data_IF_235505583291
#
_entry.id   IF_235505583291
#
_cell.length_a   1.000
_cell.length_b   1.000
_cell.length_c   1.000
_cell.angle_alpha   90.00
_cell.angle_beta   90.00
_cell.angle_gamma   90.00
#
_symmetry.space_group_name_H-M   'P 1'
#
loop_
_entity.id
_entity.type
_entity.pdbx_description
1 polymer ?
#
# COMPACT_ATOMS: atom_id res chain seq x y z
N UNK A 1 14.15 -4.11 -23.21
CA UNK A 1 13.21 -3.03 -23.80
C UNK A 1 13.85 -1.64 -22.52
N UNK A 2 14.60 -0.71 -22.55
CA UNK A 2 14.98 0.31 -22.19
C UNK A 2 14.27 0.88 -21.09
N UNK A 3 14.05 1.38 -20.03
CA UNK A 3 13.50 2.01 -18.85
C UNK A 3 13.05 3.40 -19.33
N UNK A 4 13.58 4.28 -19.78
CA UNK A 4 12.85 5.21 -20.57
C UNK A 4 11.91 4.99 -21.48
N UNK A 5 11.32 3.74 -22.34
CA UNK A 5 10.38 3.49 -23.11
C UNK A 5 9.46 3.38 -22.65
N UNK A 6 9.81 2.33 -21.64
CA UNK A 6 8.08 2.01 -21.11
C UNK A 6 7.64 2.58 -20.07
N UNK A 7 8.16 3.59 -19.50
CA UNK A 7 7.46 4.65 -18.79
C UNK A 7 6.98 5.88 -20.21
N UNK A 8 7.86 5.95 -21.31
CA UNK A 8 7.30 6.91 -22.64
C UNK A 8 5.84 6.23 -22.87
N UNK A 9 5.47 4.68 -23.14
CA UNK A 9 4.61 4.23 -23.10
C UNK A 9 3.74 3.94 -22.69
N UNK A 10 3.66 4.16 -21.25
CA UNK A 10 2.97 4.40 -19.82
C UNK A 10 2.37 5.77 -20.26
N UNK A 11 2.89 6.53 -19.95
CA UNK A 11 2.73 8.51 -20.61
C UNK A 11 1.67 8.41 -21.88
N UNK A 12 2.25 7.95 -22.77
CA UNK A 12 1.52 7.87 -24.32
C UNK A 12 -0.10 7.23 -23.57
N UNK A 13 -0.61 5.87 -23.55
CA UNK A 13 -1.43 5.78 -23.28
C UNK A 13 -2.53 5.56 -22.01
N UNK A 14 -1.59 6.74 -21.08
CA UNK A 14 -2.47 7.42 -20.50
C UNK A 14 -2.56 8.52 -20.90
N UNK A 15 -2.60 9.45 -22.13
CA UNK A 15 -2.58 10.92 -22.52
C UNK A 15 -3.95 10.10 -23.78
N UNK A 16 -3.53 9.23 -24.15
CA UNK A 16 -4.84 9.08 -25.20
C UNK A 16 -5.96 8.43 -24.37
N UNK A 17 -5.79 7.63 -23.23
CA UNK A 17 -6.79 7.02 -22.30
C UNK A 17 -7.43 8.57 -21.76
N UNK A 18 -6.26 9.48 -21.40
CA UNK A 18 -7.57 10.83 -21.40
C UNK A 18 -8.11 11.73 -22.24
N UNK A 19 -7.60 11.98 -23.20
CA UNK A 19 -8.27 12.30 -24.59
C UNK A 19 -9.49 11.43 -25.07
N UNK A 20 -9.81 9.85 -24.93
CA UNK A 20 -10.79 8.98 -25.05
C UNK A 20 -11.81 9.31 -24.50
N UNK A 21 -11.84 9.57 -22.68
CA UNK A 21 -12.43 10.17 -21.56
C UNK A 21 -12.70 11.71 -21.96
N UNK A 22 -12.10 12.43 -22.02
CA UNK A 22 -12.49 14.14 -22.30
C UNK A 22 -13.49 14.16 -23.15
N UNK A 23 -12.88 12.80 -24.56
CA UNK A 23 -13.90 13.24 -25.77
C UNK A 23 -15.19 12.47 -25.57
N UNK A 24 -15.24 11.71 -25.03
CA UNK A 24 -16.18 10.70 -24.24
C UNK A 24 -17.30 11.50 -23.48
N UNK A 25 -16.68 12.61 -22.57
CA UNK A 25 -17.14 13.35 -21.65
C UNK A 25 -17.79 14.53 -22.07
N UNK A 26 -17.97 14.67 -23.36
CA UNK A 26 -18.19 15.90 -24.11
C UNK A 26 -20.07 16.84 -23.88
N UNK A 27 -20.26 15.91 -23.19
CA UNK A 27 -22.01 15.23 -22.27
C UNK A 27 -22.07 15.88 -21.45
N UNK A 28 -21.50 15.92 -20.58
CA UNK A 28 -20.98 15.80 -18.92
C UNK A 28 -20.98 17.37 -18.53
N UNK A 29 -21.14 17.47 -17.37
CA UNK A 29 -21.12 18.96 -16.67
C UNK A 29 -19.40 18.66 -15.79
N UNK A 30 -19.08 20.21 -15.93
CA UNK A 30 -17.51 20.34 -15.73
C UNK A 30 -16.59 19.33 -14.36
N UNK A 31 -17.43 19.54 -13.38
CA UNK A 31 -17.52 18.72 -11.92
C UNK A 31 -17.36 17.15 -12.06
N UNK A 32 -17.95 16.58 -12.97
CA UNK A 32 -18.65 14.97 -13.35
C UNK A 32 -17.22 15.09 -14.43
N UNK A 33 -16.62 15.77 -15.04
CA UNK A 33 -15.02 15.65 -15.80
C UNK A 33 -14.17 15.54 -15.24
N UNK A 34 -14.35 16.26 -14.11
CA UNK A 34 -13.49 16.21 -12.76
C UNK A 34 -13.10 15.36 -12.25
N UNK A 35 -14.05 14.95 -11.67
CA UNK A 35 -14.11 13.56 -10.95
C UNK A 35 -14.11 12.26 -11.56
N UNK A 36 -14.19 12.06 -13.22
CA UNK A 36 -13.91 11.33 -13.36
C UNK A 36 -12.42 10.67 -14.19
N UNK A 37 -11.79 12.05 -14.25
CA UNK A 37 -10.12 11.96 -14.58
C UNK A 37 -9.55 11.65 -13.22
N UNK A 38 -10.41 12.20 -12.39
CA UNK A 38 -9.31 12.02 -10.92
C UNK A 38 -9.88 10.53 -10.74
N UNK A 39 -10.82 10.20 -10.83
CA UNK A 39 -11.02 8.64 -10.50
C UNK A 39 -10.23 7.59 -11.44
N UNK A 40 -9.79 8.19 -12.92
CA UNK A 40 -8.62 7.17 -13.22
C UNK A 40 -6.98 7.28 -13.08
N UNK A 41 -6.77 8.75 -12.52
CA UNK A 41 -5.65 9.17 -11.64
C UNK A 41 -5.70 7.77 -10.84
N UNK A 42 -6.60 7.74 -9.45
CA UNK A 42 -6.83 7.49 -8.64
C UNK A 42 -6.68 5.56 -8.82
N UNK A 43 -7.35 5.04 -9.86
CA UNK A 43 -7.11 3.92 -10.46
C UNK A 43 -5.51 3.63 -10.72
N UNK A 44 -4.92 3.57 -11.30
CA UNK A 44 -3.47 4.12 -11.76
C UNK A 44 -2.28 4.04 -10.30
N UNK A 45 -2.53 4.87 -9.56
CA UNK A 45 -2.05 4.92 -8.06
C UNK A 45 -2.18 3.66 -7.81
N UNK A 46 -3.56 3.24 -7.57
CA UNK A 46 -3.61 1.83 -7.13
C UNK A 46 -2.80 0.70 -7.52
N UNK A 47 -2.85 0.90 -9.02
CA UNK A 47 -1.75 -0.13 -9.88
C UNK A 47 -0.94 -0.33 -9.24
N UNK A 48 -0.17 1.33 -9.53
CA UNK A 48 1.27 1.09 -9.20
C UNK A 48 1.69 1.17 -7.63
N UNK A 49 0.75 1.37 -6.83
CA UNK A 49 0.65 0.79 -4.97
C UNK A 49 1.34 -0.19 -4.84
N UNK A 50 -0.09 -1.54 -5.72
CA UNK A 50 -0.02 -2.93 -5.42
C UNK A 50 1.04 -3.47 -5.89
N UNK A 51 1.34 -2.67 -7.32
CA UNK A 51 2.63 -3.74 -8.09
C UNK A 51 4.07 -3.63 -7.23
N UNK A 52 4.41 -2.15 -6.45
CA UNK A 52 5.58 -2.21 -5.63
C UNK A 52 5.45 -2.67 -4.77
N UNK A 53 3.93 -2.92 -4.19
CA UNK A 53 4.00 -4.26 -2.97
C UNK A 53 4.11 -5.35 -3.12
N UNK A 54 3.44 -6.25 -4.45
CA UNK A 54 3.76 -7.64 -4.27
C UNK A 54 5.46 -7.41 -5.30
N UNK A 55 6.02 -6.44 -5.72
CA UNK A 55 7.42 -6.46 -6.45
C UNK A 55 8.12 -6.78 -4.71
N UNK A 56 8.21 -5.77 -3.85
CA UNK A 56 8.95 -5.94 -2.61
C UNK A 56 8.15 -7.40 -1.98
N UNK A 57 7.30 -7.64 -1.88
CA UNK A 57 6.97 -8.99 -1.23
C UNK A 57 7.80 -10.36 -1.85
N UNK A 58 7.65 -9.98 -3.17
CA UNK A 58 8.52 -11.33 -4.30
C UNK A 58 9.67 -11.12 -3.89
N UNK A 59 10.64 -9.92 -3.46
CA UNK A 59 11.63 -9.33 -3.16
C UNK A 59 12.28 -10.31 -1.82
N UNK A 60 11.48 -9.97 -1.01
CA UNK A 60 11.79 -10.46 0.53
C UNK A 60 11.37 -11.96 0.72
N UNK A 61 10.17 -12.46 -0.13
CA UNK A 61 10.21 -13.83 -0.52
C UNK A 61 9.05 -14.35 1.36
N UNK A 62 9.69 -15.27 1.73
CA UNK A 62 8.93 -15.98 2.94
C UNK A 62 9.82 -15.52 4.18
N UNK A 63 8.46 -14.65 5.08
CA UNK A 63 8.88 -14.72 6.54
C UNK A 63 9.06 -15.87 7.13
N UNK A 64 10.71 -15.77 8.16
CA UNK A 64 11.15 -16.21 8.89
C UNK A 64 10.21 -16.31 10.23
N UNK A 65 9.91 -15.00 10.44
CA UNK A 65 9.38 -14.93 11.68
C UNK A 65 7.88 -13.85 10.99
N UNK A 66 6.69 -14.48 11.34
CA UNK A 66 5.59 -13.41 11.36
C UNK A 66 5.67 -12.47 12.96
N UNK A 67 5.64 -11.25 12.37
CA UNK A 67 5.31 -10.13 13.29
C UNK A 67 3.85 -9.42 12.91
N UNK A 68 3.27 -8.82 14.23
CA UNK A 68 1.76 -8.38 14.07
C UNK A 68 2.47 -6.84 14.05
N UNK A 69 1.55 -6.36 13.55
CA UNK A 69 1.28 -4.62 13.38
C UNK A 69 0.32 -4.45 14.60
N UNK A 70 0.28 -3.07 14.84
CA UNK A 70 -1.06 -2.41 15.67
C UNK A 70 -1.76 -1.66 15.11
N UNK A 71 -1.61 -1.67 14.03
CA UNK A 71 -2.78 -1.07 13.21
C UNK A 71 -4.19 -1.60 12.87
N UNK A 72 -4.95 -1.28 13.33
CA UNK A 72 -6.52 -1.91 12.77
C UNK A 72 -6.90 -2.01 11.34
N UNK A 73 -5.68 -1.25 10.29
CA UNK A 73 -6.30 -0.86 9.11
C UNK A 73 -7.37 -1.59 8.28
N UNK A 74 -7.15 -2.79 8.26
CA UNK A 74 -7.69 -4.27 7.73
C UNK A 74 -9.08 -3.97 8.51
N UNK A 75 -9.48 -4.10 9.68
CA UNK A 75 -10.65 -3.75 10.21
C UNK A 75 -11.55 -2.46 9.55
N UNK A 76 -11.22 -1.17 9.62
CA UNK A 76 -11.35 -0.15 9.16
C UNK A 76 -11.86 -0.21 7.54
N UNK A 77 -10.83 -0.70 7.05
CA UNK A 77 -11.41 -0.73 5.51
C UNK A 77 -12.38 -2.00 5.24
N UNK A 78 -12.13 -3.18 6.31
CA UNK A 78 -13.69 -4.01 5.92
C UNK A 78 -14.96 -3.17 6.07
N UNK A 79 -14.73 -2.48 7.44
CA UNK A 79 -16.16 -1.71 7.68
C UNK A 79 -16.15 -0.77 6.93
N UNK A 80 -15.81 0.08 6.22
CA UNK A 80 -16.11 1.33 4.59
C UNK A 80 -16.59 0.32 3.48
N UNK A 81 -16.07 -0.95 3.62
CA UNK A 81 -16.83 -2.04 2.27
C UNK A 81 -18.22 -1.94 2.46
N UNK A 82 -18.34 -2.36 3.83
CA UNK A 82 -19.24 -3.06 4.18
C UNK A 82 -20.46 -1.58 3.80
N UNK A 83 -20.26 -0.22 4.33
CA UNK A 83 -21.25 0.58 3.61
C UNK A 83 -21.30 0.91 2.50
N UNK A 84 -20.39 0.66 1.79
CA UNK A 84 -20.28 0.98 0.40
C UNK A 84 -20.87 0.31 -0.64
N UNK A 85 -20.57 -0.71 -0.47
CA UNK A 85 -21.20 -1.74 -1.25
C UNK A 85 -22.62 -1.98 -1.91
N UNK A 86 -23.79 -2.00 -0.43
CA UNK A 86 -25.15 -1.25 -0.60
C UNK A 86 -25.19 0.02 -0.99
N UNK A 87 -24.52 0.97 -0.79
CA UNK A 87 -24.60 2.39 -1.94
C UNK A 87 -24.63 2.39 -3.29
N UNK A 88 -23.64 1.60 -3.80
CA UNK A 88 -23.20 1.45 -5.20
C UNK A 88 -24.73 0.73 -6.13
N UNK A 89 -25.22 -0.28 -4.89
CA UNK A 89 -26.02 -1.33 -5.51
C UNK A 89 -27.61 -0.58 -5.70
N UNK A 90 -27.56 0.45 -4.74
CA UNK A 90 -28.90 1.49 -4.89
C UNK A 90 -28.82 2.31 -6.29
N UNK A 91 -30.10 1.72 -6.80
CA UNK A 91 -30.14 3.01 -8.47
C UNK A 91 -29.69 4.31 -8.36
N UNK A 92 -28.42 5.17 -7.90
CA UNK A 92 -28.47 6.36 -7.66
C UNK A 92 -28.57 6.62 -9.04
N UNK A 93 -29.50 7.46 -9.71
CA UNK A 93 -29.62 8.24 -10.79
C UNK A 93 -28.46 9.62 -11.10
N UNK A 94 -27.94 9.78 -9.93
CA UNK A 94 -26.83 11.08 -9.99
C UNK A 94 -25.61 10.59 -10.19
N UNK A 95 -24.44 10.69 -11.52
CA UNK A 95 -24.01 10.03 -11.84
C UNK A 95 -22.74 10.28 -11.58
N UNK A 96 -22.63 11.78 -10.43
CA UNK A 96 -21.56 12.21 -9.86
C UNK A 96 -21.49 11.46 -8.33
N UNK A 97 -22.57 10.71 -7.32
CA UNK A 97 -22.45 10.04 -6.69
C UNK A 97 -21.79 8.84 -6.94
N UNK A 98 -21.92 8.26 -7.92
CA UNK A 98 -21.52 7.12 -8.56
C UNK A 98 -19.94 7.03 -8.41
N UNK A 99 -19.67 8.20 -8.96
CA UNK A 99 -17.79 8.54 -9.19
C UNK A 99 -17.46 8.26 -8.40
N UNK A 100 -17.90 9.15 -6.74
CA UNK A 100 -17.41 9.66 -5.93
C UNK A 100 -17.28 8.45 -4.81
N UNK A 101 -18.25 7.60 -4.93
CA UNK A 101 -18.61 6.49 -4.06
C UNK A 101 -17.17 5.20 -4.83
N UNK A 102 -17.01 5.21 -5.86
CA UNK A 102 -16.26 4.62 -6.63
C UNK A 102 -14.94 4.83 -6.36
N UNK A 103 -14.17 6.43 -6.21
CA UNK A 103 -13.22 6.64 -6.09
C UNK A 103 -12.59 6.09 -4.46
N UNK A 104 -13.39 6.28 -3.51
CA UNK A 104 -13.34 6.06 -1.97
C UNK A 104 -13.40 4.25 -2.01
N UNK A 105 -14.51 3.70 -2.82
CA UNK A 105 -13.95 2.66 -3.01
C UNK A 105 -12.61 1.54 -3.24
N UNK A 106 -12.47 2.58 -5.14
CA UNK A 106 -10.90 2.04 -5.04
C UNK A 106 -10.05 2.63 -4.14
N UNK A 107 -9.63 3.57 -3.58
CA UNK A 107 -8.96 4.09 -2.86
C UNK A 107 -8.94 3.27 -1.65
N UNK A 108 -10.09 2.41 -1.06
CA UNK A 108 -9.76 1.36 -0.26
C UNK A 108 -8.81 -0.04 -0.15
N UNK A 109 -8.62 -0.10 -1.71
CA UNK A 109 -7.90 -1.21 -1.60
C UNK A 109 -6.28 -1.04 -1.35
N UNK A 110 -5.83 0.38 -1.44
CA UNK A 110 -4.51 0.28 -0.81
C UNK A 110 -4.12 -0.24 0.37
N UNK A 111 -5.00 0.25 1.42
CA UNK A 111 -4.60 -0.21 2.64
C UNK A 111 -5.02 -1.46 3.05
N UNK A 112 -5.86 -2.36 2.04
CA UNK A 112 -6.58 -3.47 2.35
C UNK A 112 -5.48 -4.65 2.10
N UNK A 113 -4.76 -4.32 1.00
CA UNK A 113 -4.01 -5.31 0.22
C UNK A 113 -2.53 -5.10 1.43
N UNK A 114 -2.07 -4.09 1.23
CA UNK A 114 -1.21 -3.64 2.41
C UNK A 114 -1.14 -4.34 4.05
N UNK A 115 -2.83 -4.74 4.10
CA UNK A 115 -2.82 -5.46 5.63
C UNK A 115 -3.29 -6.91 5.73
N UNK A 116 -3.28 -7.54 4.05
CA UNK A 116 -3.51 -8.82 4.14
C UNK A 116 -2.38 -9.70 3.66
N UNK A 117 -1.25 -9.08 3.20
CA UNK A 117 0.38 -9.39 3.00
C UNK A 117 0.60 -9.07 4.74
N UNK A 118 1.12 -10.32 5.25
CA UNK A 118 1.58 -10.63 6.60
C UNK A 118 2.94 -9.73 6.80
N UNK A 119 2.92 -8.99 7.46
CA UNK A 119 4.24 -8.30 8.37
C UNK A 119 5.61 -9.53 8.71
N UNK A 120 6.59 -9.03 8.11
CA UNK A 120 7.60 -10.76 9.16
C UNK A 120 9.36 -9.94 8.73
N UNK A 121 10.17 -10.64 9.24
CA UNK A 121 11.08 -10.37 9.45
C UNK A 121 11.92 -11.55 8.88
N UNK A 122 13.33 -11.47 8.27
CA UNK A 122 14.15 -13.02 7.21
C UNK A 122 15.03 -12.07 7.07
N UNK A 123 16.60 -13.08 6.90
CA UNK A 123 17.80 -12.42 6.34
C UNK A 123 17.48 -11.15 5.53
N UNK A 124 16.65 -11.02 4.96
CA UNK A 124 17.04 -9.63 4.07
C UNK A 124 16.44 -8.46 4.43
N UNK A 125 15.87 -8.67 5.48
CA UNK A 125 15.17 -7.41 6.39
C UNK A 125 14.00 -7.38 6.80
N UNK A 126 13.17 -6.39 6.87
CA UNK A 126 12.29 -6.22 7.54
C UNK A 126 10.92 -6.05 6.73
N UNK A 127 9.99 -6.53 6.19
CA UNK A 127 8.70 -6.21 5.80
C UNK A 127 7.88 -6.19 6.53
N UNK A 128 7.69 -4.73 5.98
CA UNK A 128 6.32 -4.37 7.12
C UNK A 128 5.31 -3.12 6.25
N UNK A 129 4.25 -3.34 6.45
CA UNK A 129 3.02 -2.75 5.69
C UNK A 129 3.30 -2.23 4.06
N UNK A 130 3.45 -3.16 3.66
CA UNK A 130 4.32 -3.60 2.20
C UNK A 130 5.03 -3.15 1.47
N UNK A 131 6.22 -2.44 2.68
CA UNK A 131 7.17 -1.99 1.80
C UNK A 131 8.91 -2.79 2.22
N UNK A 132 9.60 -2.86 1.64
CA UNK A 132 10.68 -3.96 2.28
C UNK A 132 11.65 -2.69 2.66
N UNK A 133 11.85 -3.02 4.19
CA UNK A 133 13.64 -2.14 4.80
C UNK A 133 14.39 -3.56 4.79
N UNK A 134 15.10 -2.99 3.60
CA UNK A 134 16.50 -3.88 4.46
C UNK A 134 17.57 -3.70 5.05
N UNK A 135 18.68 -4.20 5.85
CA UNK A 135 19.23 -4.07 6.80
C UNK A 135 19.67 -2.42 7.07
N UNK A 136 20.33 -2.15 5.53
CA UNK A 136 21.17 -0.73 5.61
C UNK A 136 20.32 0.14 5.68
N UNK A 137 18.95 0.37 5.35
CA UNK A 137 17.98 1.04 6.11
C UNK A 137 17.55 1.09 7.36
N UNK A 138 18.01 0.15 8.52
CA UNK A 138 17.99 0.60 9.82
C UNK A 138 18.74 1.06 10.14
N UNK A 139 18.58 1.92 10.84
CA UNK A 139 19.64 2.75 11.87
C UNK A 139 19.76 1.94 13.27
N UNK A 140 18.91 1.93 14.08
CA UNK A 140 18.53 0.64 15.13
C UNK A 140 17.03 0.21 15.50
N UNK A 141 17.35 -0.54 16.81
CA UNK A 141 16.98 -1.41 17.44
C UNK A 141 16.74 -1.14 18.66
N UNK A 142 15.15 -1.19 19.27
CA UNK A 142 15.10 -1.42 21.00
C UNK A 142 13.63 -2.48 20.95
N UNK A 143 13.91 -3.12 22.38
CA UNK A 143 12.94 -4.30 22.49
C UNK A 143 12.14 -3.67 23.41
N UNK A 144 10.93 -3.01 23.87
CA UNK A 144 10.20 -3.25 25.26
C UNK A 144 9.18 -4.16 25.37
N UNK A 145 8.93 -4.82 26.37
CA UNK A 145 8.27 -5.59 26.69
C UNK A 145 7.90 -6.51 25.66
N UNK A 146 7.06 -6.63 25.38
CA UNK A 146 6.27 -6.94 23.71
C UNK A 146 6.39 -6.56 21.92
N UNK A 147 7.13 -5.02 22.44
CA UNK A 147 7.26 -4.90 20.96
C UNK A 147 8.60 -4.27 21.34
N UNK A 148 8.84 -4.85 18.97
CA UNK A 148 10.01 -4.14 18.28
C UNK A 148 9.96 -3.01 17.92
N UNK A 149 10.84 -1.91 18.30
CA UNK A 149 11.33 -0.75 17.73
C UNK A 149 11.87 -0.44 16.74
N UNK A 150 12.07 -0.31 15.75
CA UNK A 150 12.95 -0.22 14.63
C UNK A 150 12.61 1.22 14.20
N UNK A 151 14.29 1.94 14.12
CA UNK A 151 14.38 3.56 13.77
C UNK A 151 15.24 3.23 12.32
N UNK A 152 14.45 4.54 11.19
CA UNK A 152 15.34 3.89 9.56
C UNK A 152 15.94 5.11 10.09
N UNK A 153 17.18 4.99 8.73
CA UNK A 153 18.19 6.36 8.97
C UNK A 153 17.44 7.56 8.24
N UNK A 154 16.22 7.04 7.43
CA UNK A 154 16.37 8.61 6.90
C UNK A 154 14.51 9.21 7.48
N UNK A 155 14.23 8.34 8.14
CA UNK A 155 12.74 8.71 8.68
C UNK A 155 12.87 9.17 10.48
N UNK A 156 11.69 10.05 10.69
CA UNK A 156 11.64 10.43 12.40
C UNK A 156 10.76 9.26 12.79
N UNK A 157 10.17 8.19 11.66
CA UNK A 157 8.44 7.67 11.80
C UNK A 157 9.52 5.99 12.61
N UNK A 158 9.10 5.59 13.84
CA UNK A 158 9.56 4.12 13.94
C UNK A 158 8.59 3.23 13.70
N UNK A 159 9.21 1.91 13.51
CA UNK A 159 8.21 1.30 12.98
C UNK A 159 7.95 0.38 14.13
N UNK A 160 6.86 0.01 14.86
CA UNK A 160 6.63 -0.79 16.01
C UNK A 160 5.68 -1.84 15.60
N UNK A 161 6.66 -3.11 16.15
CA UNK A 161 6.20 -4.34 15.80
C UNK A 161 6.08 -5.22 17.10
N UNK A 162 4.68 -5.86 17.14
CA UNK A 162 4.48 -6.84 18.01
C UNK A 162 5.11 -8.19 17.89
N UNK A 163 6.31 -8.65 18.69
CA UNK A 163 6.68 -9.90 18.37
C UNK A 163 6.28 -10.86 19.54
N UNK A 164 6.16 -12.23 19.02
CA UNK A 164 5.75 -13.07 19.80
C UNK A 164 7.56 -13.32 21.11
N UNK A 165 6.59 -14.18 21.98
CA UNK A 165 8.08 -13.90 23.57
C UNK A 165 8.63 -15.21 23.09
N UNK A 166 8.58 -15.85 22.20
CA UNK A 166 8.88 -17.47 22.05
C UNK A 166 10.33 -16.78 20.59
N UNK A 167 10.12 -16.06 20.17
CA UNK A 167 10.85 -15.45 18.83
C UNK A 167 11.83 -14.28 19.23
N UNK A 168 11.52 -13.82 20.46
CA UNK A 168 12.22 -12.63 20.98
C UNK A 168 13.73 -12.73 20.96
N UNK A 169 13.93 -14.03 21.42
CA UNK A 169 15.59 -13.80 21.61
C UNK A 169 16.65 -14.26 19.77
N UNK A 170 15.75 -14.82 19.52
CA UNK A 170 16.37 -15.36 18.14
C UNK A 170 16.26 -14.27 16.84
N UNK A 171 15.14 -13.23 17.29
CA UNK A 171 15.24 -11.74 16.15
C UNK A 171 16.30 -11.08 16.78
N UNK A 172 16.95 -10.46 18.20
CA UNK A 172 17.92 -10.26 18.95
C UNK A 172 19.04 -10.54 18.06
N UNK A 173 19.17 -11.67 18.02
CA UNK A 173 20.43 -12.10 17.64
C UNK A 173 20.77 -11.53 16.29
N UNK A 174 19.63 -11.70 15.13
CA UNK A 174 19.95 -11.57 14.01
C UNK A 174 19.57 -9.92 13.66
N UNK A 175 19.67 -8.94 14.72
CA UNK A 175 19.43 -7.94 14.55
C UNK A 175 20.85 -7.03 14.65
N UNK A 176 21.44 -7.88 16.04
CA UNK A 176 22.38 -7.27 16.29
C UNK A 176 23.73 -7.69 15.33
N UNK A 177 23.26 -8.69 14.55
CA UNK A 177 24.76 -8.92 13.41
C UNK A 177 24.93 -7.94 12.30
N UNK A 178 23.31 -7.66 12.14
CA UNK A 178 23.22 -6.85 10.91
C UNK A 178 23.28 -5.48 11.12
N UNK A 179 22.81 -4.94 12.43
CA UNK A 179 22.91 -3.56 12.48
C UNK A 179 24.12 -3.06 13.58
N UNK A 180 24.70 -3.66 13.64
CA UNK A 180 25.90 -3.30 14.63
C UNK A 180 27.31 -3.23 13.97
N UNK A 181 26.88 -2.55 12.74
CA UNK A 181 28.16 -2.59 12.15
C UNK A 181 28.34 -0.94 11.69
#
# INVERSE_FOLDING_TARGET
MNRKNIITIIIAVLIMAFGLIIGSLSRYNILEKFFSVLLVAVILAVICDIYLLFKDKRYFGKAKWIVKTSNNTLLLTISLYCILIPNLSNNSKNFLHTILILIIFVSGLIPFFHSILKDGINEKGIFHWGTLYTWNKIQSYSFTDNFLVIALNFSTNKIKLIVKKEDKENIKLLLKEHINR
#
